data_IF_257275896867
#
_entry.id   IF_257275896867
#
_cell.length_a   1.000
_cell.length_b   1.000
_cell.length_c   1.000
_cell.angle_alpha   90.00
_cell.angle_beta   90.00
_cell.angle_gamma   90.00
#
_symmetry.space_group_name_H-M   'P 1'
#
loop_
_entity.id
_entity.type
_entity.pdbx_description
1 polymer ?
#
# COMPACT_ATOMS: atom_id res chain seq x y z
N UNK A 1 -15.45 -0.68 15.80
CA UNK A 1 -13.86 -1.84 15.57
C UNK A 1 -14.57 -2.88 15.51
N UNK A 2 -15.92 -3.40 15.61
CA UNK A 2 -16.60 -4.53 15.88
C UNK A 2 -16.88 -5.36 14.43
N UNK A 3 -17.33 -4.20 13.10
CA UNK A 3 -17.63 -4.76 11.64
C UNK A 3 -16.50 -5.64 11.01
N UNK A 4 -15.33 -5.14 11.10
CA UNK A 4 -14.04 -5.36 10.39
C UNK A 4 -13.22 -6.76 11.34
N UNK A 5 -13.49 -6.83 12.61
CA UNK A 5 -12.88 -8.00 13.19
C UNK A 5 -12.94 -9.27 12.79
N UNK A 6 -13.97 -9.57 11.95
CA UNK A 6 -14.50 -10.98 11.04
C UNK A 6 -13.36 -11.05 10.09
N UNK A 7 -13.20 -10.06 9.51
CA UNK A 7 -12.34 -10.38 7.98
C UNK A 7 -10.60 -9.86 8.28
N UNK A 8 -10.19 -9.52 9.49
CA UNK A 8 -9.15 -9.85 10.14
C UNK A 8 -9.08 -11.42 10.49
N UNK A 9 -9.95 -12.06 11.25
CA UNK A 9 -9.68 -13.39 11.87
C UNK A 9 -9.17 -13.98 10.66
N UNK A 10 -10.12 -14.03 9.20
CA UNK A 10 -10.23 -14.80 8.54
C UNK A 10 -8.83 -14.42 7.66
N UNK A 11 -8.53 -13.15 7.41
CA UNK A 11 -6.84 -13.11 7.13
C UNK A 11 -5.65 -14.12 8.15
N UNK A 12 -6.37 -13.35 9.22
CA UNK A 12 -4.38 -14.68 10.10
C UNK A 12 -5.04 -15.69 9.85
N UNK A 13 -6.09 -16.60 9.81
CA UNK A 13 -6.18 -17.97 9.53
C UNK A 13 -5.57 -18.18 7.86
N UNK A 14 -5.56 -17.58 7.36
CA UNK A 14 -5.04 -17.53 5.36
C UNK A 14 -3.73 -16.99 5.35
N UNK A 15 -2.94 -16.66 6.77
CA UNK A 15 -1.49 -15.54 6.67
C UNK A 15 -0.58 -16.99 6.09
N UNK A 16 -0.32 -18.21 6.38
CA UNK A 16 0.39 -18.80 5.69
C UNK A 16 0.05 -19.69 4.33
N UNK A 17 -1.16 -19.40 3.89
CA UNK A 17 -1.86 -20.28 2.70
C UNK A 17 -0.87 -19.23 1.43
N UNK A 18 -0.85 -20.27 0.32
CA UNK A 18 -0.51 -19.85 -0.55
C UNK A 18 -1.89 -18.82 -1.46
N UNK A 19 -1.23 -18.03 -2.63
CA UNK A 19 -2.19 -16.73 -3.17
C UNK A 19 -3.80 -17.30 -3.77
N UNK A 20 -3.92 -18.23 -4.15
CA UNK A 20 -4.64 -19.31 -4.60
C UNK A 20 -5.87 -20.30 -3.61
N UNK A 21 -5.23 -20.77 -2.47
CA UNK A 21 -6.27 -20.93 -1.02
C UNK A 21 -6.54 -19.92 -0.65
N UNK A 22 -5.48 -18.58 -0.71
CA UNK A 22 -5.87 -17.29 0.28
C UNK A 22 -7.26 -16.97 -0.35
N UNK A 23 -7.33 -17.03 -1.87
CA UNK A 23 -8.06 -16.23 -2.61
C UNK A 23 -9.30 -16.87 -2.51
N UNK A 24 -9.35 -18.42 -2.07
CA UNK A 24 -10.43 -19.25 -1.80
C UNK A 24 -11.30 -19.03 -1.20
N UNK A 25 -10.20 -19.22 0.46
CA UNK A 25 -10.87 -18.84 1.83
C UNK A 25 -11.38 -17.40 1.48
N UNK A 26 -11.25 -16.40 1.06
CA UNK A 26 -11.80 -15.10 0.93
C UNK A 26 -13.26 -15.23 0.08
N UNK A 27 -13.19 -15.65 -1.17
CA UNK A 27 -14.49 -16.10 -1.31
C UNK A 27 -15.46 -17.05 -1.02
N UNK A 28 -15.00 -17.88 -0.30
CA UNK A 28 -16.01 -18.20 0.59
C UNK A 28 -16.43 -17.82 2.38
N UNK A 29 -15.61 -17.18 2.42
CA UNK A 29 -16.06 -16.64 3.93
C UNK A 29 -15.64 -15.01 4.05
N UNK A 30 -14.87 -14.43 3.47
CA UNK A 30 -15.11 -12.60 3.68
C UNK A 30 -15.48 -11.76 2.67
N UNK A 31 -16.18 -12.71 0.94
CA UNK A 31 -16.99 -11.59 0.66
C UNK A 31 -18.62 -11.99 1.01
N UNK A 32 -19.20 -12.33 1.80
CA UNK A 32 -20.44 -12.79 2.51
C UNK A 32 -20.10 -11.55 3.33
N UNK A 33 -19.47 -11.59 4.49
CA UNK A 33 -19.23 -10.51 5.49
C UNK A 33 -18.98 -9.15 4.92
N UNK A 34 -18.10 -8.98 3.50
CA UNK A 34 -18.37 -7.72 3.11
C UNK A 34 -19.85 -7.76 2.42
N UNK A 35 -20.60 -8.31 1.69
CA UNK A 35 -21.68 -8.07 1.00
C UNK A 35 -22.82 -7.73 2.71
N UNK A 36 -22.42 -8.12 3.62
CA UNK A 36 -23.60 -7.90 4.91
C UNK A 36 -23.02 -6.43 5.37
N UNK A 37 -21.95 -6.19 4.96
CA UNK A 37 -21.07 -4.90 5.41
C UNK A 37 -21.78 -3.81 4.62
N UNK A 38 -22.06 -4.01 3.30
CA UNK A 38 -22.30 -2.99 2.14
C UNK A 38 -23.58 -2.67 2.82
N UNK A 39 -24.65 -3.80 2.74
CA UNK A 39 -25.96 -3.68 2.97
C UNK A 39 -26.26 -2.60 4.00
N UNK A 40 -25.46 -2.79 5.26
CA UNK A 40 -25.48 -1.73 6.33
C UNK A 40 -25.20 -0.56 5.86
N UNK A 41 -24.19 -0.35 5.19
CA UNK A 41 -23.59 0.61 4.90
C UNK A 41 -24.88 1.45 4.23
N UNK A 42 -25.62 0.83 3.06
CA UNK A 42 -26.62 1.37 2.46
C UNK A 42 -27.57 1.46 3.19
N UNK A 43 -28.42 0.76 4.17
CA UNK A 43 -28.90 1.24 5.32
C UNK A 43 -28.91 2.48 5.89
N UNK A 44 -27.15 2.77 6.46
CA UNK A 44 -27.42 4.14 7.09
C UNK A 44 -27.27 5.05 6.07
N UNK A 45 -27.17 4.84 4.86
CA UNK A 45 -27.17 5.78 3.91
C UNK A 45 -28.36 6.67 3.49
N UNK A 46 -29.58 6.06 3.86
CA UNK A 46 -30.82 6.22 3.95
C UNK A 46 -31.66 6.81 5.15
N UNK A 47 -30.71 6.78 6.36
CA UNK A 47 -30.72 7.39 7.69
C UNK A 47 -30.35 8.32 7.64
N UNK A 48 -29.00 9.04 7.25
CA UNK A 48 -28.51 9.96 7.90
C UNK A 48 -28.79 11.36 7.06
N UNK A 49 -28.38 12.43 7.95
CA UNK A 49 -28.74 13.47 7.56
C UNK A 49 -28.08 14.12 6.37
N UNK A 50 -28.01 14.67 5.42
CA UNK A 50 -27.11 15.23 4.72
C UNK A 50 -26.54 16.09 5.22
N UNK A 51 -24.82 15.85 4.80
CA UNK A 51 -23.92 16.33 5.57
C UNK A 51 -23.50 16.07 6.97
N UNK A 52 -23.80 14.80 7.77
CA UNK A 52 -23.61 14.10 9.10
C UNK A 52 -22.26 13.76 8.62
N UNK A 53 -21.32 13.63 9.18
CA UNK A 53 -19.73 13.43 9.21
C UNK A 53 -19.73 12.02 8.96
N UNK A 54 -21.06 10.65 9.26
CA UNK A 54 -20.88 9.96 9.46
C UNK A 54 -21.56 9.74 7.88
N UNK A 55 -22.02 10.19 7.64
CA UNK A 55 -23.25 10.40 6.33
C UNK A 55 -21.90 10.31 4.69
N UNK A 56 -20.78 11.26 4.88
CA UNK A 56 -19.49 11.47 4.21
C UNK A 56 -18.40 9.95 4.37
N UNK A 57 -18.60 9.70 5.47
CA UNK A 57 -17.44 8.35 5.71
C UNK A 57 -18.35 7.34 4.69
N UNK A 58 -19.78 6.97 5.06
CA UNK A 58 -20.74 5.99 4.51
C UNK A 58 -19.95 6.13 2.74
N UNK A 59 -20.18 7.47 2.08
CA UNK A 59 -20.74 7.85 0.76
C UNK A 59 -19.56 7.54 0.44
N UNK A 60 -17.94 8.01 1.10
CA UNK A 60 -16.71 7.62 0.60
C UNK A 60 -16.48 6.50 0.85
N UNK A 61 -16.99 5.32 1.78
CA UNK A 61 -16.49 3.92 1.55
C UNK A 61 -17.45 3.42 0.54
N UNK A 62 -18.58 3.59 0.16
CA UNK A 62 -19.17 2.71 -1.08
C UNK A 62 -19.11 3.75 -2.29
N UNK A 63 -18.31 4.65 -2.03
CA UNK A 63 -18.03 5.34 -3.82
C UNK A 63 -16.24 4.41 -3.90
N UNK A 64 -16.17 3.82 -3.39
CA UNK A 64 -14.25 3.21 -3.01
C UNK A 64 -14.75 2.03 -2.76
N UNK A 65 -15.91 1.04 -3.28
CA UNK A 65 -16.66 -0.35 -3.02
C UNK A 65 -16.05 -1.30 -3.82
N UNK A 66 -15.72 -0.90 -4.93
CA UNK A 66 -14.79 -1.58 -5.72
C UNK A 66 -13.39 -2.04 -5.62
N UNK A 67 -12.75 -1.11 -5.51
CA UNK A 67 -11.32 -0.60 -4.97
C UNK A 67 -10.78 -1.24 -3.17
N UNK A 68 -11.90 -1.49 -2.66
CA UNK A 68 -11.29 -1.66 -1.45
C UNK A 68 -11.73 -3.62 -1.44
N UNK A 69 -12.37 -3.57 -2.44
CA UNK A 69 -12.61 -5.21 -2.75
C UNK A 69 -11.40 -5.90 -3.38
N UNK A 70 -10.41 -5.54 -4.20
CA UNK A 70 -9.94 -6.03 -4.91
C UNK A 70 -9.20 -7.18 -4.30
N UNK A 71 -8.87 -6.82 -2.99
CA UNK A 71 -7.71 -8.18 -2.37
C UNK A 71 -9.39 -9.42 -2.58
N UNK A 72 -10.36 -9.64 -2.67
CA UNK A 72 -11.06 -10.58 -3.13
C UNK A 72 -10.79 -11.28 -4.16
N UNK A 73 -10.48 -10.42 -5.31
CA UNK A 73 -10.25 -10.77 -6.29
C UNK A 73 -8.70 -11.61 -6.77
N UNK A 74 -8.26 -11.05 -5.58
CA UNK A 74 -6.45 -11.29 -6.17
C UNK A 74 -6.19 -11.28 -4.41
N UNK A 75 -5.28 -13.21 -4.38
CA UNK A 75 -4.86 -13.72 -3.32
C UNK A 75 -3.38 -12.94 -3.06
N UNK A 76 -3.14 -12.14 -4.03
CA UNK A 76 -1.79 -11.79 -3.40
C UNK A 76 -1.69 -10.44 -2.52
N UNK A 77 -3.32 -9.67 -3.52
CA UNK A 77 -3.12 -8.18 -2.81
C UNK A 77 -4.00 -8.70 -1.33
N UNK A 78 -2.52 -7.53 -0.14
CA UNK A 78 -3.30 -7.58 0.86
C UNK A 78 -4.64 -7.00 1.55
N UNK A 79 -5.44 -6.77 2.37
CA UNK A 79 -6.52 -6.68 3.11
C UNK A 79 -6.33 -5.05 3.34
N UNK A 80 -5.25 -4.66 4.01
CA UNK A 80 -4.60 -2.87 3.90
C UNK A 80 -3.95 -2.79 3.57
N UNK A 81 -3.27 -1.57 3.28
CA UNK A 81 -2.13 -0.72 2.62
C UNK A 81 -1.01 -0.36 3.35
N UNK A 82 -0.85 -1.57 5.04
CA UNK A 82 -0.01 -0.95 6.13
C UNK A 82 1.48 -1.17 5.24
N UNK A 83 1.95 -1.66 3.99
CA UNK A 83 3.53 -2.03 3.62
C UNK A 83 3.37 -0.42 3.26
N UNK A 84 2.52 0.14 1.90
CA UNK A 84 2.22 1.49 1.57
C UNK A 84 2.91 2.63 2.67
N UNK A 85 1.64 2.19 3.56
CA UNK A 85 2.29 3.39 4.45
C UNK A 85 3.83 3.02 5.50
N UNK A 86 3.81 2.22 5.88
CA UNK A 86 5.32 2.05 6.32
C UNK A 86 6.60 2.41 5.23
N UNK A 87 6.16 2.35 4.01
CA UNK A 87 7.33 2.99 2.99
C UNK A 87 6.78 4.91 3.26
N UNK A 88 5.77 4.91 3.72
CA UNK A 88 5.86 6.41 2.74
C UNK A 88 6.31 7.16 4.36
N UNK A 89 5.71 6.70 5.55
CA UNK A 89 6.83 7.05 6.90
C UNK A 89 7.89 7.14 6.77
N UNK A 90 9.07 6.59 5.70
CA UNK A 90 10.33 7.05 5.62
C UNK A 90 10.56 8.59 4.84
N UNK A 91 9.84 8.51 3.66
CA UNK A 91 9.58 9.63 2.85
C UNK A 91 9.10 10.78 3.67
N UNK A 92 8.05 10.83 4.71
CA UNK A 92 7.94 12.00 5.69
C UNK A 92 8.65 12.13 6.94
N UNK A 93 9.67 10.85 7.35
CA UNK A 93 10.26 11.19 8.40
C UNK A 93 11.61 12.21 7.62
N UNK A 94 12.37 11.64 6.59
CA UNK A 94 13.39 12.26 5.71
C UNK A 94 13.20 13.86 5.10
N UNK A 95 11.50 14.28 5.14
CA UNK A 95 11.26 15.40 4.42
C UNK A 95 11.80 16.04 6.20
N UNK A 96 11.43 15.56 7.08
CA UNK A 96 11.73 16.09 8.38
C UNK A 96 12.98 16.51 9.20
N UNK A 97 14.21 15.51 8.14
CA UNK A 97 15.14 15.92 8.67
C UNK A 97 15.87 16.44 7.45
N UNK A 98 15.40 16.83 6.37
CA UNK A 98 15.67 17.68 5.25
C UNK A 98 15.11 19.18 4.99
N UNK A 99 15.18 19.77 6.41
CA UNK A 99 15.20 21.04 6.00
C UNK A 99 15.27 22.22 5.19
N UNK A 100 16.01 21.39 4.07
CA UNK A 100 16.38 22.61 3.09
C UNK A 100 16.38 22.09 1.56
N UNK A 101 14.89 21.65 1.39
CA UNK A 101 15.04 21.07 -0.30
C UNK A 101 13.73 22.17 -0.48
N UNK A 102 14.96 23.28 -0.90
CA UNK A 102 14.30 24.93 -1.51
C UNK A 102 14.18 24.97 -2.67
N UNK A 103 14.26 24.33 -3.52
CA UNK A 103 14.01 24.23 -5.01
C UNK A 103 13.68 22.97 -5.42
N UNK A 104 12.36 23.01 -6.71
CA UNK A 104 12.10 21.43 -7.69
C UNK A 104 13.25 20.42 -7.57
N UNK A 105 14.47 21.48 -8.44
CA UNK A 105 15.60 20.20 -8.83
C UNK A 105 16.17 19.49 -7.38
N UNK A 106 16.09 20.40 -6.19
CA UNK A 106 16.35 19.61 -5.27
C UNK A 106 15.31 17.85 -5.13
N UNK A 107 13.92 18.59 -4.64
CA UNK A 107 13.02 17.46 -4.38
C UNK A 107 13.13 16.71 -5.57
N UNK A 108 13.50 16.42 -6.95
CA UNK A 108 13.88 15.56 -7.86
C UNK A 108 14.91 14.35 -7.82
N UNK A 109 16.13 15.63 -6.96
CA UNK A 109 17.13 14.74 -6.72
C UNK A 109 16.79 13.84 -5.23
N UNK A 110 15.99 14.25 -4.73
CA UNK A 110 16.05 13.51 -3.32
C UNK A 110 14.67 12.07 -3.85
N UNK A 111 13.59 12.55 -4.68
CA UNK A 111 13.23 11.48 -4.96
C UNK A 111 13.53 10.30 -5.63
N UNK A 112 14.59 10.87 -6.47
CA UNK A 112 15.85 9.99 -7.28
C UNK A 112 16.19 8.77 -6.04
N UNK A 113 17.15 9.61 -5.38
CA UNK A 113 17.50 8.65 -3.99
C UNK A 113 16.83 8.11 -3.28
N UNK A 114 15.65 8.60 -2.96
CA UNK A 114 14.64 7.53 -2.14
C UNK A 114 14.22 6.47 -2.69
N UNK A 115 14.17 6.78 -4.17
CA UNK A 115 13.39 5.41 -5.48
C UNK A 115 14.25 4.29 -4.97
N UNK A 116 15.52 4.14 -5.04
CA UNK A 116 17.27 3.69 -5.21
C UNK A 116 17.13 3.32 -4.38
N UNK A 117 17.09 3.76 -2.91
CA UNK A 117 17.20 3.14 -1.58
C UNK A 117 16.14 2.37 -1.45
N UNK A 118 14.97 2.94 -1.22
CA UNK A 118 14.03 1.93 -1.17
C UNK A 118 13.84 0.67 -2.48
N UNK A 119 14.29 0.34 -3.29
CA UNK A 119 14.01 -0.33 -4.09
C UNK A 119 15.68 -1.35 -3.68
N UNK A 120 16.65 -0.95 -2.87
CA UNK A 120 17.75 -1.50 -2.51
C UNK A 120 16.98 -2.42 -1.26
N UNK A 121 16.11 -1.60 -0.22
CA UNK A 121 15.79 -1.89 1.06
C UNK A 121 14.46 -3.22 0.63
N UNK A 122 13.86 -3.29 -0.83
CA UNK A 122 12.85 -4.02 -1.07
C UNK A 122 13.40 -5.61 -1.61
N UNK A 123 15.06 -5.16 -2.00
CA UNK A 123 15.32 -6.46 -2.23
C UNK A 123 16.16 -6.95 -1.48
N UNK A 124 16.44 -6.52 -0.30
CA UNK A 124 16.98 -6.83 0.72
C UNK A 124 18.56 -6.62 0.52
N UNK A 125 19.17 -5.23 -0.66
CA UNK A 125 20.66 -5.18 -0.64
C UNK A 125 20.72 -4.13 0.41
N UNK A 126 22.13 -3.60 0.45
CA UNK A 126 21.98 -2.86 1.61
C UNK A 126 22.83 -1.64 0.67
N UNK A 127 21.65 -0.67 0.86
CA UNK A 127 22.07 0.74 -0.23
C UNK A 127 23.02 1.45 0.00
N UNK A 128 24.32 1.53 0.91
CA UNK A 128 25.01 2.22 1.30
C UNK A 128 26.18 0.95 0.06
N UNK A 129 26.28 -0.19 0.17
CA UNK A 129 27.11 -0.69 -0.52
C UNK A 129 26.74 -0.68 -2.10
N UNK A 130 25.64 -0.77 -2.29
CA UNK A 130 24.86 -0.23 -3.60
C UNK A 130 25.38 0.91 -4.45
N UNK A 131 25.24 1.96 -3.35
CA UNK A 131 25.45 3.05 -3.90
C UNK A 131 27.26 3.27 -4.48
N UNK A 132 28.28 2.81 -3.01
CA UNK A 132 29.08 2.75 -3.07
C UNK A 132 29.68 1.90 -4.61
N UNK A 133 29.01 0.83 -4.71
CA UNK A 133 29.66 0.04 -6.42
C UNK A 133 29.36 0.78 -7.54
N UNK A 134 27.89 1.17 -7.08
CA UNK A 134 27.56 1.99 -8.40
C UNK A 134 28.41 3.42 -8.90
N UNK A 135 28.60 4.46 -7.73
CA UNK A 135 29.41 5.34 -8.24
C UNK A 135 30.92 5.13 -8.17
N UNK A 136 31.86 3.34 -7.66
CA UNK A 136 32.91 3.74 -8.26
C UNK A 136 33.35 2.84 -9.38
N UNK A 137 32.01 2.24 -10.08
CA UNK A 137 31.96 1.89 -11.18
C UNK A 137 31.51 2.60 -12.73
N UNK A 138 30.06 3.45 -12.42
CA UNK A 138 29.49 4.33 -12.82
C UNK A 138 30.80 4.95 -14.19
N UNK A 139 32.09 5.21 -14.12
CA UNK A 139 32.39 6.66 -14.45
C UNK A 139 33.76 5.47 -15.43
N UNK A 140 33.75 3.82 -15.07
CA UNK A 140 34.57 3.13 -16.12
C UNK A 140 33.68 2.92 -16.97
N UNK A 141 32.00 2.00 -16.72
CA UNK A 141 31.44 1.60 -17.62
C UNK A 141 30.59 2.37 -18.39
N UNK A 142 30.97 1.82 -19.99
CA UNK A 142 30.37 1.94 -21.15
C UNK A 142 29.01 1.91 -21.19
N UNK A 143 28.46 2.78 -21.65
CA UNK A 143 26.67 3.05 -22.07
C UNK A 143 26.24 1.52 -22.75
N UNK A 144 27.13 1.01 -23.63
CA UNK A 144 27.11 -0.31 -24.15
C UNK A 144 27.23 -1.50 -23.49
N UNK A 145 27.88 -1.33 -22.54
CA UNK A 145 28.10 -2.42 -21.79
C UNK A 145 26.83 -2.61 -20.22
N UNK A 146 25.64 -2.04 -20.56
CA UNK A 146 24.73 -2.04 -19.73
C UNK A 146 23.64 -2.66 -20.66
N UNK A 147 23.47 -3.70 -19.95
CA UNK A 147 21.86 -4.38 -19.96
C UNK A 147 20.82 -3.68 -20.89
N UNK A 148 20.41 -4.04 -21.85
CA UNK A 148 19.04 -2.91 -22.20
C UNK A 148 17.79 -3.58 -21.15
#
# INVERSE_FOLDING_TARGET
MALLRPLFAIENQAREASASERLEIRQKQSVPVLAQLRQKLLVWKEQLIPQHPMADAVNYILNHWTELNVFCSDGTVPIDNNASEREMKRVVLNRKNSLFVGNPRGGRTFATLASLTSTCRRHQIDPQLYLTQLLMNLPQTKLSELAA
#
